data_IF_723055275406
#
_entry.id   IF_723055275406
#
_cell.length_a   1.000
_cell.length_b   1.000
_cell.length_c   1.000
_cell.angle_alpha   90.00
_cell.angle_beta   90.00
_cell.angle_gamma   90.00
#
_symmetry.space_group_name_H-M   'P 1'
#
loop_
_entity.id
_entity.type
_entity.pdbx_description
1 polymer ?
#
# COMPACT_ATOMS: atom_id res chain seq x y z
N UNK A 1 -5.03 -16.49 -17.54
CA UNK A 1 -6.19 -15.71 -17.26
C UNK A 1 -4.95 -14.59 -16.99
N UNK A 2 -5.75 -13.17 -16.72
CA UNK A 2 -4.89 -11.83 -17.08
C UNK A 2 -4.99 -11.42 -15.29
N UNK A 3 -4.05 -11.38 -14.59
CA UNK A 3 -3.94 -10.87 -13.39
C UNK A 3 -4.83 -9.13 -13.29
N UNK A 4 -5.89 -8.75 -12.56
CA UNK A 4 -6.24 -7.69 -12.24
C UNK A 4 -5.77 -6.69 -11.46
N UNK A 5 -4.96 -7.39 -10.67
CA UNK A 5 -3.92 -6.60 -9.82
C UNK A 5 -3.11 -5.92 -10.17
N UNK A 6 -2.28 -6.64 -11.65
CA UNK A 6 -1.13 -6.37 -12.08
C UNK A 6 -1.73 -5.49 -13.50
N UNK A 7 -2.81 -5.21 -13.91
CA UNK A 7 -2.81 -4.96 -15.33
C UNK A 7 -3.02 -3.62 -15.54
N UNK A 8 -2.47 -2.81 -16.42
CA UNK A 8 -2.05 -1.27 -16.47
C UNK A 8 -3.11 -0.94 -16.25
N UNK A 9 -4.29 0.32 -16.19
CA UNK A 9 -5.10 1.23 -16.41
C UNK A 9 -4.91 1.79 -17.86
N UNK A 10 -5.59 1.60 -18.58
CA UNK A 10 -6.04 1.83 -19.84
C UNK A 10 -5.55 3.51 -19.82
N UNK A 11 -5.65 4.35 -21.09
CA UNK A 11 -5.86 5.56 -21.22
C UNK A 11 -7.03 6.05 -21.09
N UNK A 12 -8.54 5.33 -21.67
CA UNK A 12 -9.74 6.16 -21.90
C UNK A 12 -10.06 5.84 -20.51
N UNK A 13 -9.83 4.91 -19.11
CA UNK A 13 -10.21 4.38 -18.19
C UNK A 13 -9.46 5.50 -17.15
N UNK A 14 -8.29 6.00 -17.38
CA UNK A 14 -7.87 7.01 -17.12
C UNK A 14 -8.17 8.20 -16.98
N UNK A 15 -8.45 8.67 -18.28
CA UNK A 15 -9.09 10.22 -18.31
C UNK A 15 -10.33 10.37 -17.38
N UNK A 16 -11.47 9.16 -18.16
CA UNK A 16 -12.81 9.10 -17.50
C UNK A 16 -12.52 8.96 -16.16
N UNK A 17 -11.53 8.67 -15.45
CA UNK A 17 -11.53 8.43 -13.77
C UNK A 17 -11.23 9.41 -13.24
N UNK A 18 -10.06 10.66 -13.89
CA UNK A 18 -9.71 12.01 -14.06
C UNK A 18 -10.70 12.85 -14.54
N UNK A 19 -11.54 12.82 -14.59
CA UNK A 19 -12.78 13.57 -15.33
C UNK A 19 -13.10 14.95 -14.44
N UNK A 20 -13.30 14.82 -13.34
CA UNK A 20 -13.37 15.83 -12.32
C UNK A 20 -12.14 15.82 -11.30
N UNK A 21 -11.32 16.87 -11.28
CA UNK A 21 -9.87 17.04 -10.58
C UNK A 21 -10.08 16.46 -9.43
N UNK A 22 -10.99 15.97 -8.87
CA UNK A 22 -11.02 16.00 -7.24
C UNK A 22 -11.76 14.63 -6.89
N UNK A 23 -12.36 13.93 -8.09
CA UNK A 23 -12.82 12.47 -7.84
C UNK A 23 -12.29 11.73 -9.18
N UNK A 24 -11.86 10.95 -8.38
CA UNK A 24 -12.03 8.95 -9.29
C UNK A 24 -13.65 9.04 -9.82
N UNK A 25 -13.72 8.75 -10.66
CA UNK A 25 -15.33 8.20 -11.06
C UNK A 25 -15.11 7.29 -12.04
N UNK A 26 -15.14 5.96 -11.73
CA UNK A 26 -15.52 4.87 -12.15
C UNK A 26 -16.50 4.09 -11.73
N UNK A 27 -17.88 3.66 -12.22
CA UNK A 27 -18.97 2.98 -11.92
C UNK A 27 -18.85 3.35 -10.32
N UNK A 28 -19.70 3.92 -9.34
CA UNK A 28 -19.99 3.67 -8.42
C UNK A 28 -19.27 4.02 -6.80
N UNK A 29 -18.45 4.78 -7.06
CA UNK A 29 -17.49 5.37 -6.05
C UNK A 29 -16.86 6.35 -6.13
N UNK A 30 -17.55 7.16 -5.19
CA UNK A 30 -16.85 8.19 -4.59
C UNK A 30 -15.75 8.65 -3.96
N UNK A 31 -14.82 8.53 -4.06
CA UNK A 31 -13.83 8.43 -3.24
C UNK A 31 -12.77 9.91 -3.61
N UNK A 32 -13.32 10.66 -2.07
CA UNK A 32 -12.57 12.26 -2.20
C UNK A 32 -11.33 12.36 -2.42
N UNK A 33 -10.50 13.10 -3.08
CA UNK A 33 -9.19 12.98 -3.57
C UNK A 33 -8.98 14.23 -2.11
N UNK A 34 -8.02 14.05 -0.87
CA UNK A 34 -7.44 15.46 -0.41
C UNK A 34 -6.24 15.58 -0.64
N UNK A 35 -5.48 16.61 -1.16
CA UNK A 35 -4.47 16.70 -1.65
C UNK A 35 -3.96 16.77 -3.62
N UNK A 36 -3.21 17.77 -3.88
CA UNK A 36 -3.30 18.24 -4.99
C UNK A 36 -2.53 16.85 -6.11
N UNK A 37 -3.42 16.35 -6.64
CA UNK A 37 -3.07 14.72 -7.73
C UNK A 37 -2.41 15.90 -8.91
N UNK A 38 -2.58 17.22 -9.36
CA UNK A 38 -2.29 17.04 -10.80
C UNK A 38 -0.88 18.10 -9.97
N UNK A 39 -0.09 17.83 -9.32
CA UNK A 39 1.42 18.32 -9.11
C UNK A 39 2.24 17.09 -8.78
N UNK A 40 1.75 16.37 -9.73
CA UNK A 40 2.13 14.52 -9.52
C UNK A 40 2.83 14.25 -10.95
N UNK A 41 3.38 13.47 -11.21
CA UNK A 41 3.61 12.94 -12.42
C UNK A 41 2.92 12.12 -12.62
N UNK A 42 2.88 11.90 -14.45
CA UNK A 42 1.45 11.38 -14.50
C UNK A 42 1.58 9.62 -14.29
N UNK A 43 2.53 9.06 -14.65
CA UNK A 43 3.21 7.75 -13.53
C UNK A 43 2.15 7.82 -12.29
N UNK A 44 2.28 8.68 -11.61
CA UNK A 44 2.31 8.43 -10.09
C UNK A 44 0.62 8.53 -10.04
N UNK A 45 0.14 9.45 -10.85
CA UNK A 45 -1.40 9.62 -10.99
C UNK A 45 -1.93 8.27 -11.64
N UNK A 46 -1.26 8.01 -12.43
CA UNK A 46 -1.99 6.48 -13.10
C UNK A 46 -1.34 5.35 -11.87
N UNK A 47 -0.85 5.35 -11.51
CA UNK A 47 -0.35 4.60 -10.28
C UNK A 47 -1.41 4.56 -9.21
N UNK A 48 -1.71 5.64 -8.61
CA UNK A 48 -2.69 6.02 -7.59
C UNK A 48 -4.16 5.70 -7.89
N UNK A 49 -4.39 5.64 -9.59
CA UNK A 49 -5.89 5.70 -9.59
C UNK A 49 -6.26 4.04 -9.94
N UNK A 50 -4.94 3.47 -10.92
CA UNK A 50 -5.22 2.23 -10.16
C UNK A 50 -5.43 1.69 -8.90
N UNK A 51 -4.65 1.50 -8.15
CA UNK A 51 -4.98 1.07 -6.80
C UNK A 51 -6.41 1.76 -6.23
N UNK A 52 -6.40 2.66 -6.59
CA UNK A 52 -7.79 3.09 -6.03
C UNK A 52 -9.02 2.02 -6.36
N UNK A 53 -8.89 1.94 -7.53
CA UNK A 53 -9.80 1.27 -8.74
C UNK A 53 -9.97 -0.13 -8.14
N UNK A 54 -8.89 -0.61 -8.07
CA UNK A 54 -8.60 -2.03 -7.18
C UNK A 54 -9.03 -2.04 -5.84
N UNK A 55 -8.70 -1.46 -5.06
CA UNK A 55 -8.58 -1.50 -3.47
C UNK A 55 -10.43 -1.01 -3.08
N UNK A 56 -10.78 -0.04 -4.12
CA UNK A 56 -11.73 0.54 -3.61
C UNK A 56 -12.03 1.26 -2.23
N UNK A 57 -11.34 2.29 -1.73
CA UNK A 57 -11.43 3.07 -0.41
C UNK A 57 -12.34 4.22 -0.76
N UNK A 58 -12.61 4.48 0.87
CA UNK A 58 -13.81 5.43 0.80
C UNK A 58 -13.21 6.72 0.40
N UNK A 59 -12.06 7.07 1.00
CA UNK A 59 -10.98 8.27 0.62
C UNK A 59 -9.89 8.33 0.15
N UNK A 60 -9.10 8.76 -0.92
CA UNK A 60 -7.87 8.71 -1.06
C UNK A 60 -7.52 10.57 -0.37
N UNK A 61 -6.53 9.95 0.67
CA UNK A 61 -5.33 11.11 1.20
C UNK A 61 -3.75 10.96 0.82
N UNK A 62 -3.44 12.34 0.11
CA UNK A 62 -2.25 12.33 -0.57
C UNK A 62 -1.41 13.30 0.59
N UNK A 63 -0.25 12.32 1.58
CA UNK A 63 0.55 13.09 2.52
C UNK A 63 1.69 14.05 2.05
N UNK A 64 1.45 14.75 3.00
CA UNK A 64 2.23 16.36 2.15
C UNK A 64 3.74 15.82 3.23
N UNK A 65 3.48 15.90 4.77
CA UNK A 65 4.25 15.53 5.72
C UNK A 65 4.49 16.75 6.68
N UNK A 66 2.67 17.10 6.65
CA UNK A 66 2.65 18.66 7.40
C UNK A 66 2.32 18.21 8.82
N UNK A 67 2.89 19.11 9.98
CA UNK A 67 2.80 19.06 11.22
C UNK A 67 1.23 18.58 11.63
N UNK A 68 0.13 19.48 11.03
CA UNK A 68 -1.13 19.55 11.42
C UNK A 68 -2.07 17.89 10.46
N UNK A 69 -1.45 17.41 9.75
CA UNK A 69 -1.82 15.97 9.60
C UNK A 69 -0.97 15.37 9.90
N UNK A 70 0.16 15.12 10.76
CA UNK A 70 0.49 13.78 11.78
C UNK A 70 -0.38 14.42 13.02
N UNK A 71 -0.70 15.53 13.69
CA UNK A 71 -1.69 15.98 14.98
C UNK A 71 -2.72 15.03 14.69
N UNK A 72 -3.45 15.32 13.20
CA UNK A 72 -4.81 14.74 12.84
C UNK A 72 -5.32 13.44 13.03
N UNK A 73 -3.71 12.55 12.83
CA UNK A 73 -3.82 11.26 12.65
C UNK A 73 -3.71 10.95 14.18
N UNK A 74 -2.62 11.19 14.63
CA UNK A 74 -2.62 11.20 16.05
C UNK A 74 -3.58 10.87 16.90
N UNK A 75 -4.39 11.99 16.53
CA UNK A 75 -5.84 12.30 17.30
C UNK A 75 -7.13 11.44 16.66
N UNK A 76 -6.96 11.05 15.88
CA UNK A 76 -7.75 9.45 15.54
C UNK A 76 -7.56 8.26 15.95
N UNK A 77 -6.30 8.05 16.19
CA UNK A 77 -5.46 6.86 16.63
C UNK A 77 -6.08 6.67 18.18
N UNK A 78 -5.89 8.24 18.59
CA UNK A 78 -6.34 8.37 20.25
C UNK A 78 -7.55 7.75 20.35
N UNK A 79 -8.30 8.62 19.66
CA UNK A 79 -9.92 8.46 19.58
C UNK A 79 -10.60 6.96 19.47
N UNK A 80 -9.58 6.54 18.47
CA UNK A 80 -9.74 4.94 18.07
C UNK A 80 -9.32 3.85 19.36
N UNK A 81 -8.70 4.46 20.21
CA UNK A 81 -8.14 3.36 21.17
C UNK A 81 -7.11 2.66 20.54
N UNK A 82 -6.78 3.18 19.81
CA UNK A 82 -5.30 2.33 18.93
C UNK A 82 -3.77 2.98 19.58
N UNK A 83 -3.77 4.18 20.02
CA UNK A 83 -2.59 4.80 20.56
C UNK A 83 -2.65 5.42 21.85
N UNK A 84 -2.00 5.22 22.55
CA UNK A 84 -2.14 6.45 24.03
C UNK A 84 -1.06 6.92 24.53
N UNK A 85 -1.32 8.57 24.76
CA UNK A 85 -0.38 8.95 25.31
C UNK A 85 0.27 8.35 26.37
N UNK A 86 2.02 9.03 26.33
CA UNK A 86 2.42 8.17 27.58
C UNK A 86 3.35 9.51 28.52
N UNK A 87 2.40 9.63 29.42
CA UNK A 87 2.48 11.07 30.32
C UNK A 87 4.02 10.94 31.14
N UNK A 88 4.04 10.50 31.48
CA UNK A 88 5.69 10.26 31.72
C UNK A 88 6.78 11.16 30.58
N UNK A 89 6.36 11.14 29.31
CA UNK A 89 7.49 11.84 28.23
C UNK A 89 6.48 12.59 27.29
N UNK A 90 7.43 13.76 27.20
CA UNK A 90 7.14 14.61 26.14
C UNK A 90 7.33 13.93 24.60
N UNK A 91 5.72 14.07 23.96
CA UNK A 91 5.72 13.35 22.26
C UNK A 91 5.96 12.14 22.09
N UNK A 92 5.61 11.30 23.18
CA UNK A 92 5.78 9.96 23.07
C UNK A 92 3.98 8.85 23.02
N UNK A 93 4.38 7.97 22.55
CA UNK A 93 2.83 6.88 22.63
C UNK A 93 3.37 5.78 22.39
N UNK A 94 1.85 4.88 23.00
CA UNK A 94 2.29 3.84 22.85
C UNK A 94 1.34 2.97 21.83
N UNK A 95 1.46 2.06 21.26
CA UNK A 95 0.33 1.41 20.43
C UNK A 95 0.58 0.07 21.03
N UNK A 96 -0.32 -1.16 20.87
CA UNK A 96 0.01 -1.98 21.21
C UNK A 96 -1.06 -2.98 19.86
N UNK A 97 0.18 -3.85 19.32
CA UNK A 97 -0.10 -4.72 18.06
C UNK A 97 -1.29 -6.02 18.45
N UNK A 98 -1.75 -6.88 17.49
CA UNK A 98 -2.24 -7.97 17.94
C UNK A 98 -1.14 -8.82 18.16
N UNK A 99 -1.00 -10.24 18.75
CA UNK A 99 -0.31 -10.71 19.19
C UNK A 99 0.49 -11.31 18.06
N UNK A 100 -0.79 -11.89 17.18
CA UNK A 100 -0.07 -12.45 15.81
C UNK A 100 0.44 -11.56 14.75
N UNK A 101 0.50 -10.34 14.63
CA UNK A 101 1.15 -9.32 14.14
C UNK A 101 2.43 -8.58 14.98
N UNK A 102 3.34 -9.31 15.25
CA UNK A 102 4.50 -8.81 16.22
C UNK A 102 5.50 -8.75 15.62
N UNK A 103 6.15 -9.61 14.28
CA UNK A 103 7.03 -9.88 14.25
C UNK A 103 7.35 -10.18 12.59
N UNK A 104 8.09 -10.44 12.06
CA UNK A 104 8.58 -10.24 10.34
C UNK A 104 8.27 -11.80 10.33
N UNK A 105 7.27 -12.33 9.35
CA UNK A 105 6.82 -13.93 9.27
C UNK A 105 7.63 -14.29 7.85
N UNK A 106 8.91 -14.56 7.90
CA UNK A 106 9.73 -14.86 7.00
C UNK A 106 9.39 -16.38 6.11
N UNK A 107 8.08 -17.32 6.43
CA UNK A 107 7.30 -18.08 5.64
C UNK A 107 6.43 -17.42 4.84
N UNK A 108 5.98 -16.15 5.33
CA UNK A 108 4.93 -15.11 4.47
C UNK A 108 5.55 -14.24 3.46
N UNK A 109 7.19 -14.31 3.51
CA UNK A 109 8.24 -13.36 2.67
C UNK A 109 8.25 -13.92 1.15
N UNK A 110 7.90 -13.19 0.51
CA UNK A 110 8.42 -14.25 -0.86
C UNK A 110 8.86 -13.16 -2.00
N UNK A 111 9.72 -13.92 -3.17
CA UNK A 111 10.68 -12.75 -3.93
C UNK A 111 9.61 -13.46 -5.11
N UNK A 112 9.15 -12.59 -6.53
CA UNK A 112 8.80 -13.11 -7.51
C UNK A 112 9.78 -12.73 -8.39
N UNK A 113 10.46 -13.27 -9.14
CA UNK A 113 11.28 -13.60 -10.54
C UNK A 113 10.95 -14.65 -11.33
N UNK A 114 11.26 -14.03 -12.96
CA UNK A 114 10.54 -15.02 -13.85
C UNK A 114 10.90 -16.46 -13.78
N UNK A 115 12.25 -16.70 -12.93
CA UNK A 115 13.36 -18.19 -13.01
C UNK A 115 13.43 -17.88 -11.35
N UNK A 116 13.17 -19.15 -11.06
CA UNK A 116 13.34 -19.57 -9.68
C UNK A 116 15.01 -19.41 -9.33
N UNK A 117 15.83 -19.56 -10.13
CA UNK A 117 17.52 -19.55 -9.53
C UNK A 117 18.01 -17.83 -9.78
N UNK A 118 17.08 -17.26 -9.86
CA UNK A 118 17.63 -15.40 -10.09
C UNK A 118 17.43 -15.49 -7.84
N UNK A 119 16.42 -16.02 -7.38
CA UNK A 119 16.06 -15.66 -6.28
C UNK A 119 16.43 -16.63 -5.51
N UNK A 120 16.58 -17.65 -5.58
CA UNK A 120 16.95 -19.05 -4.75
C UNK A 120 18.45 -19.78 -5.08
N UNK A 121 19.36 -19.96 -4.50
CA UNK A 121 20.00 -20.87 -4.99
C UNK A 121 19.93 -22.30 -5.09
N UNK A 122 20.46 -23.24 -5.87
CA UNK A 122 20.28 -24.47 -5.86
C UNK A 122 20.42 -24.98 -4.59
N UNK A 123 19.40 -25.97 -3.90
CA UNK A 123 18.96 -26.67 -3.50
C UNK A 123 18.88 -27.87 -3.50
N UNK A 124 19.35 -28.86 -2.59
CA UNK A 124 19.31 -30.86 -2.76
C UNK A 124 17.92 -30.54 -2.72
N UNK A 125 16.99 -31.63 -3.50
CA UNK A 125 15.64 -32.02 -3.12
C UNK A 125 14.85 -32.58 -1.49
N UNK A 126 14.07 -31.67 -1.49
CA UNK A 126 13.48 -31.54 0.22
C UNK A 126 14.06 -30.79 0.83
N UNK A 127 15.10 -29.59 0.41
CA UNK A 127 15.87 -28.86 1.43
C UNK A 127 15.11 -27.03 1.00
N UNK A 128 14.52 -26.85 2.36
CA UNK A 128 13.87 -25.23 2.07
C UNK A 128 15.39 -24.27 2.05
N UNK A 129 15.28 -23.29 0.86
CA UNK A 129 16.26 -22.64 0.78
C UNK A 129 16.06 -21.57 2.57
N UNK A 130 17.21 -21.32 2.97
CA UNK A 130 17.03 -20.40 4.34
C UNK A 130 17.50 -18.81 3.67
N UNK A 131 17.69 -18.55 2.74
CA UNK A 131 18.15 -17.04 1.93
C UNK A 131 17.20 -16.58 1.33
N UNK A 132 15.64 -17.09 1.69
CA UNK A 132 14.76 -16.71 1.03
C UNK A 132 13.44 -17.54 0.07
N UNK A 133 12.36 -17.23 0.01
CA UNK A 133 11.17 -18.02 -0.86
C UNK A 133 10.78 -17.27 -2.38
N UNK A 134 10.88 -18.54 -3.03
CA UNK A 134 10.45 -17.96 -4.60
C UNK A 134 9.35 -18.63 -4.97
N UNK A 135 7.94 -17.65 -5.32
CA UNK A 135 7.07 -17.98 -5.56
C UNK A 135 7.23 -17.65 -7.39
N UNK A 136 5.86 -18.95 -8.19
CA UNK A 136 5.78 -18.76 -9.46
C UNK A 136 4.86 -17.14 -9.91
N UNK A 137 5.27 -16.41 -11.06
CA UNK A 137 4.41 -15.71 -11.22
C UNK A 137 3.03 -15.46 -11.17
N UNK A 138 2.85 -16.57 -12.08
CA UNK A 138 1.31 -17.39 -11.98
C UNK A 138 0.49 -17.44 -10.75
N UNK A 139 0.91 -17.93 -9.93
CA UNK A 139 0.69 -18.12 -8.55
C UNK A 139 0.69 -17.13 -7.70
N UNK A 140 1.68 -15.75 -7.64
CA UNK A 140 1.61 -14.60 -7.18
C UNK A 140 0.09 -14.06 -8.05
N UNK A 141 0.30 -13.77 -9.00
CA UNK A 141 -1.12 -13.51 -9.74
C UNK A 141 -2.25 -14.20 -9.50
N UNK A 142 -2.49 -15.10 -9.13
CA UNK A 142 -3.84 -15.46 -8.17
C UNK A 142 -4.12 -15.23 -6.72
N UNK A 143 -2.67 -15.32 -6.14
CA UNK A 143 -2.88 -15.09 -5.01
C UNK A 143 -2.68 -13.31 -4.79
N UNK A 144 -2.35 -12.14 -5.63
CA UNK A 144 -3.18 -10.92 -5.35
C UNK A 144 -4.42 -10.59 -5.76
N UNK A 145 -5.13 -11.38 -7.13
CA UNK A 145 -6.07 -10.96 -7.70
C UNK A 145 -7.71 -11.74 -6.52
N UNK A 146 -6.85 -12.59 -5.09
CA UNK A 146 -7.70 -12.92 -4.09
C UNK A 146 -7.72 -12.12 -2.98
N UNK A 147 -6.75 -11.36 -2.54
CA UNK A 147 -6.55 -10.89 -1.42
C UNK A 147 -6.71 -9.16 -1.85
N UNK A 148 -6.36 -8.62 -3.02
CA UNK A 148 -6.46 -7.03 -3.41
C UNK A 148 -7.83 -6.23 -3.66
N UNK A 149 -8.28 -7.39 -4.34
CA UNK A 149 -9.97 -6.43 -4.94
C UNK A 149 -10.70 -5.94 -3.49
N UNK A 150 -11.12 -4.55 -3.55
CA UNK A 150 -12.26 -4.32 -2.47
C UNK A 150 -11.58 -4.24 -1.11
N UNK A 151 -10.01 -4.68 -0.84
CA UNK A 151 -9.62 -4.85 0.49
C UNK A 151 -9.58 -3.26 1.44
N UNK A 152 -9.57 -2.22 1.18
CA UNK A 152 -9.72 -0.85 1.51
C UNK A 152 -11.43 -0.56 1.74
N UNK A 153 -12.39 -0.92 1.68
CA UNK A 153 -13.45 -1.24 0.97
C UNK A 153 -14.57 -0.32 2.42
N UNK A 154 -14.39 0.73 2.55
CA UNK A 154 -15.14 1.97 3.86
C UNK A 154 -13.47 2.46 4.63
N UNK A 155 -12.45 2.16 4.06
CA UNK A 155 -11.19 3.36 4.96
C UNK A 155 -10.88 3.80 4.08
N UNK A 156 -10.31 4.98 4.66
CA UNK A 156 -9.15 5.85 3.41
C UNK A 156 -7.73 5.53 3.56
N UNK A 157 -7.23 5.51 2.14
CA UNK A 157 -6.25 5.09 1.59
C UNK A 157 -5.21 6.51 1.53
N UNK A 158 -4.42 6.32 2.54
CA UNK A 158 -3.25 7.20 2.81
C UNK A 158 -2.02 6.79 2.14
N UNK A 159 -1.37 7.86 0.76
CA UNK A 159 -0.62 7.60 -0.36
C UNK A 159 0.81 8.28 0.09
N UNK A 160 2.11 8.05 0.65
CA UNK A 160 3.24 8.71 0.71
C UNK A 160 3.93 8.70 -0.02
N UNK A 161 3.83 10.11 -0.23
CA UNK A 161 4.97 10.25 -1.33
C UNK A 161 6.36 10.36 -0.60
N UNK A 162 7.03 9.46 -0.47
CA UNK A 162 8.54 9.11 0.11
C UNK A 162 9.27 9.42 -1.03
N UNK A 163 10.54 10.21 -0.75
CA UNK A 163 11.59 10.61 -1.55
C UNK A 163 12.31 9.50 -0.98
N UNK A 164 13.24 8.25 -0.79
CA UNK A 164 14.32 7.74 -0.09
C UNK A 164 15.21 8.75 -0.17
N UNK A 165 15.39 9.30 1.40
CA UNK A 165 16.83 10.05 1.35
C UNK A 165 17.67 9.26 1.83
N UNK A 166 18.53 8.95 1.31
CA UNK A 166 19.80 8.05 2.15
C UNK A 166 20.26 9.12 3.22
N UNK A 167 19.67 8.33 4.21
CA UNK A 167 20.22 8.99 5.41
C UNK A 167 21.01 8.08 5.48
N UNK A 168 22.32 8.83 5.46
CA UNK A 168 23.81 8.09 5.53
C UNK A 168 24.01 8.96 6.88
N UNK A 169 23.41 7.86 7.84
CA UNK A 169 24.26 8.25 9.62
C UNK A 169 25.56 7.93 9.22
N UNK A 170 26.30 8.98 9.77
CA UNK A 170 27.94 9.23 9.89
C UNK A 170 28.28 8.93 11.46
#
# INVERSE_FOLDING_TARGET
MSCKSLTPITDADFNAAISDKKKIVPFQLYSTFQGDLASMSEKLQRFIVEKALLMKPKDVYIVDGSDEHKEEIKKKLIDDKQMFPLKAYENNWLVRTDPKDVARVESKTWIITPDKYQTVCHTPAGVDPIMGHWMDPKQFETELDSRFPGCMNGKTAEQLRSIVQSQRYT
#
